data_IF_956934610879
#
_entry.id   IF_956934610879
#
_cell.length_a   1.000
_cell.length_b   1.000
_cell.length_c   1.000
_cell.angle_alpha   90.00
_cell.angle_beta   90.00
_cell.angle_gamma   90.00
#
_symmetry.space_group_name_H-M   'P 1'
#
loop_
_entity.id
_entity.type
_entity.pdbx_description
1 polymer ?
#
# COMPACT_ATOMS: atom_id res chain seq x y z
N UNK A 1 -13.01 2.32 5.12
CA UNK A 1 -13.30 3.62 4.79
C UNK A 1 -11.87 4.36 4.55
N UNK A 2 -11.86 4.01 5.71
CA UNK A 2 -10.48 5.43 6.51
C UNK A 2 -9.30 5.33 5.47
N UNK A 3 -8.69 4.50 4.91
CA UNK A 3 -7.26 3.99 4.44
C UNK A 3 -7.35 4.90 3.29
N UNK A 4 -7.99 5.41 2.55
CA UNK A 4 -8.42 5.84 1.52
C UNK A 4 -8.22 7.17 1.26
N UNK A 5 -8.51 7.55 2.52
CA UNK A 5 -8.74 9.10 2.56
C UNK A 5 -7.25 9.54 3.28
N UNK A 6 -6.22 8.83 3.58
CA UNK A 6 -4.88 9.29 3.92
C UNK A 6 -3.91 9.22 2.82
N UNK A 7 -4.71 7.81 1.44
CA UNK A 7 -3.58 7.92 0.38
C UNK A 7 -3.61 9.50 -0.23
N UNK A 8 -4.95 10.01 -0.33
CA UNK A 8 -5.42 10.93 -0.83
C UNK A 8 -4.66 12.11 -0.12
N UNK A 9 -3.97 12.22 1.23
CA UNK A 9 -3.45 13.29 1.76
C UNK A 9 -2.08 13.10 2.23
N UNK A 10 -1.76 12.02 1.37
CA UNK A 10 -0.42 11.24 2.11
C UNK A 10 0.63 12.27 2.17
N UNK A 11 0.68 13.39 0.76
CA UNK A 11 1.76 14.54 1.32
C UNK A 11 2.17 15.29 2.35
N UNK A 12 0.47 15.44 2.94
CA UNK A 12 0.20 16.07 4.64
C UNK A 12 0.07 15.66 5.56
N UNK A 13 0.09 14.06 5.35
CA UNK A 13 -0.04 13.25 6.66
C UNK A 13 1.31 13.05 7.45
N UNK A 14 1.21 13.20 8.39
CA UNK A 14 2.77 13.48 9.30
C UNK A 14 2.67 11.95 9.60
N UNK A 15 1.32 11.39 9.92
CA UNK A 15 1.46 9.80 10.46
C UNK A 15 1.58 8.85 9.29
N UNK A 16 2.04 9.25 8.47
CA UNK A 16 1.76 8.12 7.50
C UNK A 16 3.18 7.17 7.53
N UNK A 17 3.59 7.42 8.34
CA UNK A 17 4.52 6.27 8.82
C UNK A 17 4.37 5.35 9.98
N UNK A 18 3.61 6.04 10.85
CA UNK A 18 2.99 4.86 11.86
C UNK A 18 1.81 4.01 10.92
N UNK A 19 1.28 4.46 9.76
CA UNK A 19 0.36 4.13 9.25
C UNK A 19 0.46 3.19 8.48
N UNK A 20 1.40 3.63 7.74
CA UNK A 20 2.55 2.15 7.04
C UNK A 20 2.97 1.18 8.12
N UNK A 21 3.57 1.63 9.52
CA UNK A 21 3.51 0.05 10.22
C UNK A 21 2.36 -0.52 10.13
N UNK A 22 1.41 0.08 10.87
CA UNK A 22 0.42 -0.56 11.00
C UNK A 22 -0.30 -1.36 9.90
N UNK A 23 0.10 -1.10 8.73
CA UNK A 23 -0.13 -1.72 7.63
C UNK A 23 -0.24 -2.95 7.42
N UNK A 24 1.82 -2.49 7.41
CA UNK A 24 2.79 -4.10 7.65
C UNK A 24 2.06 -4.79 8.19
N UNK A 25 2.03 -4.71 8.89
CA UNK A 25 1.66 -5.71 10.17
C UNK A 25 0.16 -5.92 10.92
N UNK A 26 -1.20 -5.69 10.50
CA UNK A 26 -2.32 -5.47 10.43
C UNK A 26 -3.07 -6.29 9.06
N UNK A 27 -2.43 -5.77 8.28
CA UNK A 27 -2.93 -6.27 6.38
C UNK A 27 -3.40 -7.56 6.47
N UNK A 28 -2.37 -8.64 6.94
CA UNK A 28 -2.93 -9.96 6.52
C UNK A 28 -3.90 -11.10 7.34
N UNK A 29 -4.22 -10.10 8.77
CA UNK A 29 -5.29 -10.02 9.40
C UNK A 29 -6.66 -9.91 8.85
N UNK A 30 -6.98 -8.77 7.92
CA UNK A 30 -8.09 -7.55 7.75
C UNK A 30 -8.81 -8.53 7.01
N UNK A 31 -9.99 -7.44 7.07
CA UNK A 31 -10.90 -8.09 5.86
C UNK A 31 -10.33 -8.05 4.01
N UNK A 32 -10.68 -8.93 3.21
CA UNK A 32 -10.36 -8.94 2.04
C UNK A 32 -10.56 -6.93 1.05
N UNK A 33 -11.55 -6.33 1.83
CA UNK A 33 -11.94 -4.86 1.17
C UNK A 33 -10.51 -3.80 1.85
N UNK A 34 -10.37 -4.15 3.32
CA UNK A 34 -9.43 -3.68 3.73
C UNK A 34 -8.15 -4.19 3.33
N UNK A 35 -7.79 -5.08 3.16
CA UNK A 35 -6.37 -5.15 2.99
C UNK A 35 -6.16 -4.83 1.63
N UNK A 36 -7.23 -4.73 0.25
CA UNK A 36 -6.96 -4.05 -0.87
C UNK A 36 -6.40 -2.34 -1.11
N UNK A 37 -7.46 -1.65 0.50
CA UNK A 37 -7.24 -0.45 0.43
C UNK A 37 -6.05 -0.30 1.10
N UNK A 38 -5.24 -1.31 2.09
CA UNK A 38 -4.00 -1.12 3.13
C UNK A 38 -2.74 -1.06 1.65
N UNK A 39 -3.18 -1.95 0.50
CA UNK A 39 -2.18 -2.48 -0.15
C UNK A 39 -1.98 -1.26 -1.05
N UNK A 40 -2.88 -0.45 -1.25
CA UNK A 40 -3.18 0.94 -2.00
C UNK A 40 -2.60 1.83 -1.36
N UNK A 41 -1.98 2.12 0.22
CA UNK A 41 -1.88 2.63 0.54
C UNK A 41 -0.32 2.96 0.68
N UNK A 42 -0.04 1.78 0.98
CA UNK A 42 1.62 0.78 1.11
C UNK A 42 2.17 1.57 -0.22
N UNK A 43 1.10 1.06 -1.55
CA UNK A 43 1.50 1.44 -3.00
C UNK A 43 1.59 2.89 -3.07
N UNK A 44 0.93 4.03 -2.69
CA UNK A 44 0.79 5.23 -2.49
C UNK A 44 2.10 5.90 -1.66
N UNK A 45 2.16 5.32 -0.26
CA UNK A 45 3.66 5.75 0.49
C UNK A 45 4.82 5.30 -0.20
N UNK A 46 4.76 4.42 -1.17
CA UNK A 46 5.90 4.13 -1.81
C UNK A 46 6.13 4.85 -3.14
N UNK A 47 5.43 5.16 -3.38
CA UNK A 47 5.44 6.26 -5.16
C UNK A 47 5.60 7.89 -4.59
N UNK A 48 5.02 8.45 -3.16
CA UNK A 48 4.79 9.77 -3.46
C UNK A 48 5.40 10.58 -1.92
N UNK A 49 6.04 9.55 -1.19
CA UNK A 49 7.08 9.66 -0.54
C UNK A 49 8.33 9.34 -0.42
N UNK A 50 9.35 9.91 -1.03
CA UNK A 50 10.60 9.52 -0.88
C UNK A 50 11.36 8.87 0.43
N UNK A 51 10.90 9.72 1.36
CA UNK A 51 11.47 9.54 3.01
C UNK A 51 10.64 7.91 3.39
N UNK A 52 9.60 8.04 2.74
CA UNK A 52 9.12 6.48 3.41
C UNK A 52 9.16 5.17 2.22
N UNK A 53 9.86 5.63 1.24
CA UNK A 53 9.79 4.92 -0.20
C UNK A 53 10.57 3.39 0.54
N UNK A 54 11.40 3.59 0.85
CA UNK A 54 12.18 1.98 1.56
C UNK A 54 11.54 1.60 2.57
N UNK A 55 10.75 2.23 3.33
CA UNK A 55 9.91 1.61 4.05
C UNK A 55 8.82 1.09 3.88
N UNK A 56 8.37 1.63 2.40
CA UNK A 56 6.74 0.96 1.82
C UNK A 56 7.29 0.09 1.15
N UNK A 57 8.64 -0.04 0.68
CA UNK A 57 8.62 -1.97 -0.13
C UNK A 57 8.97 -2.75 1.18
N UNK A 58 9.52 -2.48 2.31
CA UNK A 58 9.94 -3.08 3.15
C UNK A 58 8.63 -3.52 3.31
N UNK A 59 7.89 -2.97 3.80
CA UNK A 59 6.66 -3.45 4.35
C UNK A 59 5.64 -4.57 3.37
N UNK A 60 5.69 -4.13 2.12
CA UNK A 60 5.08 -4.86 1.08
C UNK A 60 5.54 -5.72 0.85
N UNK A 61 7.06 -6.13 1.17
CA UNK A 61 7.88 -6.98 1.22
C UNK A 61 7.45 -8.00 2.46
N UNK A 62 7.40 -7.25 3.45
CA UNK A 62 6.79 -8.49 4.73
C UNK A 62 5.77 -8.47 4.81
N UNK A 63 4.65 -7.91 4.31
CA UNK A 63 3.31 -8.08 3.98
C UNK A 63 3.29 -9.47 2.76
N UNK A 64 3.88 -9.55 2.01
CA UNK A 64 4.17 -10.22 0.83
C UNK A 64 3.06 -10.40 -0.08
N UNK A 65 2.67 -11.32 -0.63
CA UNK A 65 1.63 -11.65 -1.72
C UNK A 65 -0.41 -11.84 -0.88
N UNK A 66 -0.63 -10.21 -0.82
CA UNK A 66 -1.87 -10.22 -0.67
C UNK A 66 -2.59 -10.93 -1.60
N UNK A 67 -3.44 -11.53 -1.02
CA UNK A 67 -4.49 -12.18 -2.12
C UNK A 67 -5.67 -11.59 -1.18
N UNK A 68 -6.59 -11.00 -2.62
CA UNK A 68 -7.79 -10.58 -1.93
C UNK A 68 -8.73 -11.38 -2.88
N UNK A 69 -9.44 -11.89 -2.22
CA UNK A 69 -11.06 -12.44 -2.49
C UNK A 69 -12.03 -11.68 -2.91
N UNK A 70 -11.87 -11.55 -4.16
CA UNK A 70 -12.77 -9.99 -5.23
C UNK A 70 -13.80 -10.82 -5.71
N UNK A 71 -14.53 -11.72 -5.02
CA UNK A 71 -15.65 -12.74 -6.01
C UNK A 71 -15.23 -12.85 -7.55
N UNK A 72 -16.38 -13.12 -8.43
CA UNK A 72 -16.25 -13.29 -9.64
C UNK A 72 -15.81 -11.60 -10.59
N UNK A 73 -14.94 -11.33 -10.01
CA UNK A 73 -14.30 -10.04 -10.58
C UNK A 73 -12.61 -10.16 -11.07
N UNK A 74 -12.30 -10.46 -12.27
CA UNK A 74 -10.90 -10.77 -12.33
C UNK A 74 -10.13 -9.31 -11.60
N UNK A 75 -10.64 -8.44 -10.95
CA UNK A 75 -9.48 -7.38 -10.56
C UNK A 75 -8.73 -8.26 -9.71
N UNK A 76 -6.85 -8.34 -10.12
CA UNK A 76 -6.31 -8.77 -9.50
C UNK A 76 -5.37 -7.26 -8.20
N UNK A 77 -5.09 -8.15 -7.19
CA UNK A 77 -4.83 -6.92 -5.91
C UNK A 77 -3.09 -6.99 -6.60
N UNK A 78 -2.95 -5.55 -7.22
CA UNK A 78 -1.74 -5.10 -7.78
C UNK A 78 -0.21 -5.81 -6.50
N UNK A 79 0.92 -6.52 -7.29
CA UNK A 79 1.96 -6.37 -6.63
C UNK A 79 2.31 -5.33 -6.08
N UNK A 80 2.53 -4.39 -4.83
CA UNK A 80 2.92 -3.32 -4.16
C UNK A 80 4.34 -3.05 -4.81
N UNK A 81 5.14 -4.00 -4.43
CA UNK A 81 6.68 -3.55 -5.03
C UNK A 81 6.77 -3.24 -6.49
N UNK A 82 6.52 -4.12 -7.15
CA UNK A 82 6.52 -4.21 -8.52
C UNK A 82 5.55 -3.29 -9.19
N UNK A 83 4.84 -2.68 -8.42
CA UNK A 83 3.85 -1.07 -9.11
C UNK A 83 4.76 0.27 -8.77
N UNK A 84 5.29 0.02 -7.43
CA UNK A 84 6.04 1.11 -7.20
C UNK A 84 7.51 1.39 -7.39
N UNK A 85 7.71 0.25 -8.03
CA UNK A 85 8.95 0.36 -9.14
C UNK A 85 8.82 1.02 -10.40
N UNK A 86 7.20 0.28 -10.76
CA UNK A 86 7.16 0.44 -12.14
C UNK A 86 6.53 2.63 -12.10
N UNK A 87 6.17 2.59 -11.54
CA UNK A 87 5.51 3.94 -10.92
C UNK A 87 6.46 4.83 -11.15
N UNK A 88 8.00 4.88 -10.23
CA UNK A 88 8.96 5.51 -9.86
C UNK A 88 9.87 5.84 -11.23
N UNK A 89 9.58 4.13 -12.07
CA UNK A 89 10.36 4.58 -13.16
C UNK A 89 9.75 5.01 -14.40
N UNK A 90 8.70 5.26 -14.66
CA UNK A 90 7.91 6.07 -15.24
C UNK A 90 8.07 7.67 -15.05
N UNK A 91 8.44 8.12 -13.86
CA UNK A 91 8.39 9.19 -13.37
C UNK A 91 9.87 10.43 -13.70
N UNK A 92 10.66 9.34 -13.70
CA UNK A 92 12.45 9.83 -14.50
C UNK A 92 11.59 10.10 -15.67
#
# INVERSE_FOLDING_TARGET
MGWQIYSEHINNLPEAEALLQRAKETLQSESNRTRYSMNGFIITCGIYKDDLHEKAIEAAKSVGKVHVNLGKTSCKVPDAISYIEKARNRVN
#
